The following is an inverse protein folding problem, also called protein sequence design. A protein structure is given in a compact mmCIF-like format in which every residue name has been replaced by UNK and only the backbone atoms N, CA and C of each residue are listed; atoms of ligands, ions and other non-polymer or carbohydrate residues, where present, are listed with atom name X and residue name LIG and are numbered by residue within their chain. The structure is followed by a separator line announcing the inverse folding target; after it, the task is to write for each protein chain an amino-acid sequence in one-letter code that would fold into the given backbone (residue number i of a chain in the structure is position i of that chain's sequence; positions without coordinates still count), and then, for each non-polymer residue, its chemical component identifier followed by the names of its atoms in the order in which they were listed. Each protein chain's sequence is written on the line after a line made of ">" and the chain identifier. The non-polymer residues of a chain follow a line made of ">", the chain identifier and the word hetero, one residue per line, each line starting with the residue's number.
data_IF_025571175614
#
_entry.id   IF_025571175614
#
_cell.length_a   1.000
_cell.length_b   1.000
_cell.length_c   1.000
_cell.angle_alpha   90.00
_cell.angle_beta   90.00
_cell.angle_gamma   90.00
#
_symmetry.space_group_name_H-M   'P 1'
#
loop_
_entity.id
_entity.type
_entity.pdbx_description
1 polymer ?
2 non-polymer ?
3 water ?
#
# COMPACT_ATOMS: atom_id res chain seq x y z
N UNK A 7 -41.62 -9.49 6.03
CA UNK A 7 -40.78 -8.97 7.16
C UNK A 7 -39.29 -9.36 7.02
N UNK A 8 -38.64 -9.01 5.89
CA UNK A 8 -37.29 -9.53 5.75
C UNK A 8 -36.28 -8.83 6.64
N UNK A 9 -35.46 -9.64 7.29
CA UNK A 9 -34.36 -9.14 8.07
C UNK A 9 -33.37 -8.35 7.18
N UNK A 10 -32.47 -7.61 7.80
CA UNK A 10 -31.38 -6.92 7.10
C UNK A 10 -30.62 -7.84 6.17
N UNK A 11 -30.26 -9.00 6.71
CA UNK A 11 -29.58 -10.04 5.91
C UNK A 11 -30.38 -10.52 4.72
N UNK A 12 -31.65 -10.87 4.94
CA UNK A 12 -32.53 -11.34 3.83
C UNK A 12 -32.75 -10.30 2.78
N UNK A 13 -32.85 -9.04 3.19
CA UNK A 13 -32.95 -7.97 2.21
C UNK A 13 -31.75 -7.96 1.28
N UNK A 14 -30.53 -8.03 1.81
CA UNK A 14 -29.31 -8.09 0.99
C UNK A 14 -29.34 -9.25 0.00
N UNK A 15 -29.61 -10.42 0.56
CA UNK A 15 -29.64 -11.64 -0.20
C UNK A 15 -30.71 -11.63 -1.29
N UNK A 16 -31.89 -11.08 -1.00
CA UNK A 16 -32.94 -10.97 -2.02
C UNK A 16 -32.59 -9.93 -3.10
N UNK A 17 -32.06 -8.79 -2.73
CA UNK A 17 -31.62 -7.86 -3.75
C UNK A 17 -30.40 -8.43 -4.48
N UNK A 18 -29.70 -9.35 -3.84
CA UNK A 18 -28.46 -9.87 -4.41
C UNK A 18 -27.39 -8.80 -4.60
N UNK A 19 -27.47 -7.74 -3.79
CA UNK A 19 -26.47 -6.69 -3.74
C UNK A 19 -26.13 -6.26 -2.30
N UNK A 20 -24.82 -6.13 -2.00
CA UNK A 20 -24.36 -5.46 -0.78
C UNK A 20 -23.89 -4.06 -1.12
N UNK A 21 -24.61 -3.07 -0.59
CA UNK A 21 -24.30 -1.65 -0.78
C UNK A 21 -23.51 -1.20 0.45
N UNK A 22 -22.26 -0.80 0.20
CA UNK A 22 -21.31 -0.37 1.25
C UNK A 22 -20.98 1.12 1.00
N UNK A 23 -21.01 1.93 2.05
CA UNK A 23 -20.57 3.31 1.91
C UNK A 23 -19.14 3.44 2.50
N UNK A 24 -18.31 4.23 1.84
CA UNK A 24 -16.95 4.45 2.24
C UNK A 24 -16.52 5.89 1.99
N UNK A 25 -15.26 6.15 2.32
CA UNK A 25 -14.63 7.43 2.13
C UNK A 25 -13.92 7.39 0.84
N UNK A 26 -13.80 8.55 0.23
CA UNK A 26 -12.95 8.69 -0.92
C UNK A 26 -11.52 8.94 -0.43
N UNK A 27 -10.76 7.88 -0.22
CA UNK A 27 -9.45 8.00 0.42
C UNK A 27 -8.59 6.82 0.05
N UNK A 28 -7.26 6.99 -0.05
CA UNK A 28 -6.36 5.89 -0.37
C UNK A 28 -6.45 4.75 0.60
N UNK A 29 -6.72 5.10 1.85
CA UNK A 29 -6.74 4.13 2.92
C UNK A 29 -7.97 3.26 2.90
N UNK A 30 -8.96 3.61 2.07
CA UNK A 30 -10.24 2.85 2.02
C UNK A 30 -10.64 2.35 0.62
N UNK A 31 -10.71 3.25 -0.37
CA UNK A 31 -11.30 2.94 -1.68
C UNK A 31 -10.77 3.92 -2.71
N UNK A 32 -10.33 3.42 -3.87
CA UNK A 32 -9.96 4.24 -4.99
C UNK A 32 -9.80 3.33 -6.19
N UNK A 33 -9.40 3.87 -7.31
CA UNK A 33 -9.35 3.06 -8.51
C UNK A 33 -7.92 2.92 -8.97
N UNK A 34 -7.56 1.77 -9.50
CA UNK A 34 -6.33 1.66 -10.24
C UNK A 34 -6.57 1.06 -11.64
N UNK A 35 -5.46 0.76 -12.32
CA UNK A 35 -5.38 0.11 -13.63
C UNK A 35 -6.41 -0.96 -13.77
N UNK A 36 -6.63 -1.76 -12.74
CA UNK A 36 -7.57 -2.87 -12.77
C UNK A 36 -8.94 -2.63 -12.14
N UNK A 37 -9.27 -1.37 -11.86
CA UNK A 37 -10.53 -1.09 -11.26
C UNK A 37 -10.43 -0.72 -9.79
N UNK A 38 -11.51 -1.01 -9.08
CA UNK A 38 -11.70 -0.62 -7.70
C UNK A 38 -10.77 -1.41 -6.81
N UNK A 39 -10.23 -0.77 -5.81
CA UNK A 39 -9.38 -1.42 -4.87
C UNK A 39 -9.27 -0.53 -3.63
N UNK A 40 -8.33 -0.87 -2.75
CA UNK A 40 -8.18 -0.23 -1.46
C UNK A 40 -8.55 -1.22 -0.35
N UNK A 41 -8.02 -1.01 0.84
CA UNK A 41 -8.18 -1.89 1.97
C UNK A 41 -9.62 -2.19 2.23
N UNK A 42 -10.45 -1.18 2.30
CA UNK A 42 -11.84 -1.42 2.71
C UNK A 42 -12.64 -2.02 1.57
N UNK A 43 -12.26 -1.68 0.33
CA UNK A 43 -12.85 -2.26 -0.86
C UNK A 43 -12.56 -3.75 -0.87
N UNK A 44 -11.30 -4.14 -0.77
CA UNK A 44 -10.98 -5.56 -0.87
C UNK A 44 -11.61 -6.33 0.28
N UNK A 45 -11.81 -5.68 1.41
CA UNK A 45 -12.24 -6.38 2.61
C UNK A 45 -13.72 -6.64 2.44
N UNK A 46 -14.41 -5.59 2.04
CA UNK A 46 -15.84 -5.59 1.74
C UNK A 46 -16.22 -6.40 0.52
N UNK A 47 -15.40 -6.42 -0.54
CA UNK A 47 -15.65 -7.34 -1.63
C UNK A 47 -15.59 -8.82 -1.19
N UNK A 48 -14.61 -9.22 -0.37
CA UNK A 48 -14.66 -10.60 0.18
C UNK A 48 -15.89 -10.82 1.03
N UNK A 49 -16.45 -9.80 1.72
CA UNK A 49 -17.67 -10.00 2.46
C UNK A 49 -18.88 -10.27 1.52
N UNK A 50 -18.97 -9.50 0.44
CA UNK A 50 -20.06 -9.68 -0.52
C UNK A 50 -19.94 -11.04 -1.21
N UNK A 51 -18.72 -11.46 -1.52
CA UNK A 51 -18.48 -12.80 -2.11
C UNK A 51 -18.97 -13.89 -1.14
N UNK A 52 -18.60 -13.78 0.15
CA UNK A 52 -19.04 -14.69 1.20
C UNK A 52 -20.56 -14.83 1.22
N UNK A 53 -21.25 -13.73 1.04
CA UNK A 53 -22.70 -13.69 1.11
C UNK A 53 -23.29 -14.06 -0.25
N UNK A 54 -22.45 -14.06 -1.27
CA UNK A 54 -22.83 -14.47 -2.59
C UNK A 54 -23.57 -13.37 -3.30
N UNK A 55 -23.17 -12.13 -3.05
CA UNK A 55 -23.87 -11.01 -3.63
C UNK A 55 -22.88 -10.12 -4.31
N UNK A 56 -23.39 -9.19 -5.11
CA UNK A 56 -22.61 -8.10 -5.73
C UNK A 56 -22.32 -6.99 -4.73
N UNK A 57 -21.06 -6.55 -4.68
CA UNK A 57 -20.67 -5.36 -3.91
C UNK A 57 -21.00 -4.12 -4.73
N UNK A 58 -21.65 -3.12 -4.12
CA UNK A 58 -21.80 -1.79 -4.76
C UNK A 58 -21.33 -0.78 -3.76
N UNK A 59 -20.34 0.00 -4.16
CA UNK A 59 -19.82 1.02 -3.29
C UNK A 59 -20.43 2.38 -3.59
N UNK A 60 -20.81 3.06 -2.50
CA UNK A 60 -21.09 4.52 -2.48
C UNK A 60 -20.00 5.20 -1.67
N UNK A 61 -19.81 6.50 -1.92
CA UNK A 61 -18.87 7.32 -1.17
C UNK A 61 -19.62 8.54 -0.70
N UNK A 62 -19.25 9.05 0.47
CA UNK A 62 -19.90 10.18 1.09
C UNK A 62 -19.07 11.41 0.86
N UNK A 63 -19.65 12.59 1.00
CA UNK A 63 -18.89 13.85 0.86
C UNK A 63 -18.01 14.12 2.08
N UNK A 64 -18.40 13.59 3.21
CA UNK A 64 -17.68 13.83 4.45
C UNK A 64 -18.27 12.92 5.52
N UNK A 65 -17.71 12.95 6.72
CA UNK A 65 -18.05 11.92 7.69
C UNK A 65 -19.46 12.07 8.19
N UNK A 66 -19.96 13.30 8.33
CA UNK A 66 -21.36 13.53 8.75
C UNK A 66 -22.36 13.04 7.67
N UNK A 67 -22.11 13.37 6.42
CA UNK A 67 -22.79 12.73 5.30
C UNK A 67 -22.76 11.18 5.38
N UNK A 68 -21.61 10.60 5.72
CA UNK A 68 -21.48 9.15 5.69
C UNK A 68 -22.34 8.53 6.75
N UNK A 69 -22.31 9.09 7.95
CA UNK A 69 -23.14 8.58 9.06
C UNK A 69 -24.65 8.88 8.83
N UNK A 70 -24.98 9.97 8.13
CA UNK A 70 -26.39 10.27 7.78
C UNK A 70 -27.00 9.27 6.77
N UNK A 71 -26.22 8.79 5.81
CA UNK A 71 -26.71 7.77 4.83
C UNK A 71 -27.07 6.43 5.47
N UNK A 72 -26.32 6.08 6.48
CA UNK A 72 -26.53 4.88 7.27
C UNK A 72 -27.81 4.90 8.09
N UNK A 73 -28.24 6.09 8.51
CA UNK A 73 -29.43 6.21 9.33
C UNK A 73 -30.70 6.38 8.47
N UNK A 74 -30.51 6.41 7.16
CA UNK A 74 -31.61 6.52 6.20
C UNK A 74 -32.13 5.17 5.88
N UNK A 75 -33.45 5.03 5.81
CA UNK A 75 -34.02 3.84 5.21
C UNK A 75 -33.68 3.85 3.74
N UNK A 76 -33.37 2.66 3.22
CA UNK A 76 -33.02 2.50 1.80
C UNK A 76 -31.58 2.84 1.53
N UNK A 77 -30.80 3.20 2.57
CA UNK A 77 -29.42 3.62 2.37
C UNK A 77 -28.43 2.46 2.37
N UNK A 78 -27.13 2.71 2.63
CA UNK A 78 -26.23 1.57 2.58
C UNK A 78 -26.40 0.58 3.74
N UNK A 79 -26.07 -0.67 3.43
CA UNK A 79 -26.18 -1.71 4.44
C UNK A 79 -25.15 -1.50 5.55
N UNK A 80 -23.95 -1.06 5.19
CA UNK A 80 -22.87 -0.87 6.18
C UNK A 80 -21.87 0.12 5.68
N UNK A 81 -21.06 0.65 6.58
CA UNK A 81 -19.97 1.55 6.20
C UNK A 81 -18.63 0.90 6.49
N UNK A 82 -17.78 0.88 5.46
CA UNK A 82 -16.45 0.35 5.57
C UNK A 82 -15.50 1.43 5.20
N UNK A 83 -14.90 2.03 6.22
CA UNK A 83 -14.31 3.35 6.01
C UNK A 83 -13.25 3.76 7.04
N UNK A 84 -12.51 2.79 7.57
CA UNK A 84 -11.50 3.10 8.58
C UNK A 84 -12.06 3.95 9.71
N UNK A 85 -13.22 3.51 10.21
CA UNK A 85 -13.97 4.23 11.22
C UNK A 85 -13.55 3.81 12.62
N UNK A 86 -13.34 4.81 13.47
CA UNK A 86 -13.04 4.61 14.87
C UNK A 86 -14.39 4.51 15.60
N UNK A 87 -14.68 3.38 16.23
CA UNK A 87 -16.03 3.22 16.78
C UNK A 87 -16.41 4.15 17.94
N UNK A 92 -25.30 6.04 20.51
CA UNK A 92 -26.10 6.36 19.33
C UNK A 92 -26.82 5.13 18.70
N UNK A 93 -28.14 5.08 18.91
CA UNK A 93 -29.03 4.09 18.30
C UNK A 93 -29.08 4.17 16.80
N UNK A 94 -28.68 5.32 16.25
CA UNK A 94 -28.63 5.48 14.82
C UNK A 94 -27.46 4.72 14.17
N UNK A 95 -26.40 4.43 14.94
CA UNK A 95 -25.21 3.69 14.44
C UNK A 95 -24.71 2.53 15.31
N UNK A 96 -24.47 1.37 14.69
CA UNK A 96 -23.90 0.18 15.41
C UNK A 96 -22.56 -0.22 14.81
N UNK A 97 -21.61 -0.64 15.64
CA UNK A 97 -20.30 -1.09 15.18
C UNK A 97 -20.17 -2.63 15.26
N UNK A 98 -19.50 -3.13 14.25
CA UNK A 98 -18.97 -4.48 14.25
C UNK A 98 -17.83 -4.62 15.28
N UNK A 99 -17.41 -5.86 15.48
CA UNK A 99 -16.13 -6.19 16.07
C UNK A 99 -15.04 -5.38 15.35
N UNK A 100 -13.96 -5.08 16.05
CA UNK A 100 -12.87 -4.30 15.48
C UNK A 100 -11.97 -5.20 14.69
N UNK A 101 -11.26 -4.61 13.73
CA UNK A 101 -10.43 -5.41 12.84
C UNK A 101 -8.98 -4.91 12.65
N UNK A 102 -8.57 -3.87 13.34
CA UNK A 102 -7.21 -3.38 13.13
C UNK A 102 -6.90 -2.35 14.17
N UNK A 103 -5.75 -2.47 14.84
CA UNK A 103 -5.44 -1.53 15.91
C UNK A 103 -4.62 -0.35 15.41
N UNK A 104 -5.22 0.83 15.37
CA UNK A 104 -4.49 2.00 14.93
C UNK A 104 -4.41 3.02 16.04
N UNK A 105 -3.34 3.82 15.99
CA UNK A 105 -2.99 4.78 17.00
C UNK A 105 -3.18 6.20 16.41
N UNK A 106 -3.89 7.11 17.10
CA UNK A 106 -3.92 8.53 16.62
C UNK A 106 -2.59 9.20 16.78
N UNK A 107 -2.10 9.82 15.70
CA UNK A 107 -0.77 10.46 15.75
C UNK A 107 -0.87 11.88 15.25
N UNK A 108 -0.31 12.74 16.08
CA UNK A 108 -0.10 14.13 15.77
C UNK A 108 1.07 14.23 14.77
N UNK A 109 0.85 14.99 13.72
CA UNK A 109 1.77 15.08 12.58
C UNK A 109 2.28 16.48 12.46
N UNK A 110 3.61 16.61 12.33
CA UNK A 110 4.21 17.89 12.21
C UNK A 110 5.16 17.96 11.03
N UNK A 111 5.63 19.16 10.77
CA UNK A 111 6.50 19.41 9.66
C UNK A 111 8.00 19.31 10.12
N UNK A 112 8.73 18.41 9.46
CA UNK A 112 10.17 18.29 9.68
C UNK A 112 10.87 19.62 9.77
N UNK A 113 11.69 19.78 10.79
CA UNK A 113 12.45 21.02 10.93
C UNK A 113 11.74 22.11 11.75
N UNK A 114 10.43 22.00 11.96
CA UNK A 114 9.68 22.88 12.89
C UNK A 114 9.71 22.26 14.29
N UNK A 115 9.15 22.97 15.24
CA UNK A 115 9.24 22.55 16.64
C UNK A 115 8.37 21.33 16.80
N UNK A 116 8.95 20.20 17.17
CA UNK A 116 8.15 18.98 17.41
C UNK A 116 7.36 19.15 18.72
N UNK A 117 6.00 19.12 18.68
CA UNK A 117 5.25 18.97 19.93
C UNK A 117 5.49 17.58 20.52
N UNK A 118 5.64 17.51 21.83
CA UNK A 118 5.93 16.24 22.53
C UNK A 118 4.75 15.77 23.36
N UNK A 119 3.81 16.66 23.63
CA UNK A 119 2.66 16.30 24.43
C UNK A 119 1.48 17.18 24.06
N UNK A 120 0.28 16.83 24.54
CA UNK A 120 -0.92 17.56 24.18
C UNK A 120 -0.87 19.06 24.46
N UNK A 121 -0.36 19.47 25.61
CA UNK A 121 -0.30 20.93 25.87
C UNK A 121 0.42 21.73 24.74
N UNK A 122 1.34 21.10 24.02
CA UNK A 122 2.09 21.73 22.93
C UNK A 122 1.27 21.97 21.68
N UNK A 123 0.01 21.54 21.65
CA UNK A 123 -0.86 21.84 20.53
C UNK A 123 -1.35 23.29 20.51
N UNK A 124 -1.22 23.94 21.67
CA UNK A 124 -1.61 25.34 21.86
C UNK A 124 -0.63 26.19 21.12
N UNK A 125 -1.09 27.29 20.57
CA UNK A 125 -0.20 28.06 19.73
C UNK A 125 0.17 27.45 18.37
N UNK A 126 -0.35 26.26 18.02
CA UNK A 126 -0.09 25.68 16.71
C UNK A 126 -1.36 25.75 15.87
N UNK A 127 -1.16 25.89 14.56
CA UNK A 127 -2.27 25.85 13.62
C UNK A 127 -2.54 24.40 13.22
N UNK A 128 -3.78 23.99 13.49
CA UNK A 128 -4.16 22.60 13.55
C UNK A 128 -5.56 22.43 12.94
N UNK A 129 -5.63 21.51 11.98
CA UNK A 129 -6.88 21.14 11.33
C UNK A 129 -7.01 19.61 11.28
N UNK A 130 -8.26 19.15 11.34
CA UNK A 130 -8.69 17.75 11.30
C UNK A 130 -10.02 17.71 10.55
N UNK A 131 -10.48 16.53 10.15
CA UNK A 131 -11.78 16.37 9.48
C UNK A 131 -12.92 16.62 10.41
N UNK A 132 -13.90 17.32 9.87
CA UNK A 132 -15.15 17.58 10.56
C UNK A 132 -15.87 16.23 10.79
N UNK A 133 -16.35 16.06 11.99
CA UNK A 133 -17.13 14.88 12.36
C UNK A 133 -16.29 13.64 12.60
N UNK A 134 -14.98 13.80 12.81
CA UNK A 134 -14.07 12.69 12.99
C UNK A 134 -13.79 12.43 14.48
N UNK A 135 -13.24 11.26 14.80
CA UNK A 135 -12.85 10.98 16.20
C UNK A 135 -11.66 11.83 16.66
N UNK A 136 -10.86 12.20 15.67
CA UNK A 136 -9.83 13.20 15.82
C UNK A 136 -10.37 14.54 16.35
N UNK A 137 -11.46 15.01 15.78
CA UNK A 137 -12.01 16.30 16.17
C UNK A 137 -12.58 16.18 17.59
N UNK A 138 -13.10 14.99 17.93
CA UNK A 138 -13.62 14.73 19.27
C UNK A 138 -12.49 14.71 20.28
N UNK A 139 -11.38 14.10 19.90
CA UNK A 139 -10.20 14.08 20.73
C UNK A 139 -9.75 15.48 21.08
N UNK A 140 -9.71 16.32 20.06
CA UNK A 140 -9.35 17.70 20.27
C UNK A 140 -10.40 18.48 21.08
N UNK A 141 -11.68 18.29 20.78
CA UNK A 141 -12.75 18.86 21.58
C UNK A 141 -12.56 18.55 23.06
N UNK A 142 -12.14 17.33 23.40
CA UNK A 142 -11.86 16.98 24.82
C UNK A 142 -10.63 17.66 25.40
N UNK A 143 -9.63 17.88 24.56
CA UNK A 143 -8.45 18.55 24.96
C UNK A 143 -8.74 20.00 25.25
N UNK A 144 -9.69 20.57 24.52
CA UNK A 144 -9.91 22.00 24.61
C UNK A 144 -10.64 22.34 25.93
N UNK A 145 -11.35 21.37 26.50
CA UNK A 145 -11.99 21.58 27.80
C UNK A 145 -10.93 21.75 28.87
N UNK A 146 -9.80 21.08 28.70
CA UNK A 146 -8.69 21.21 29.63
C UNK A 146 -7.82 22.43 29.37
N UNK A 147 -7.56 22.70 28.09
CA UNK A 147 -6.83 23.89 27.74
C UNK A 147 -7.72 24.70 26.84
N UNK A 148 -8.52 25.63 27.45
CA UNK A 148 -9.37 26.57 26.75
C UNK A 148 -8.65 27.32 25.63
N UNK A 149 -7.36 27.60 25.81
CA UNK A 149 -6.61 28.33 24.82
C UNK A 149 -6.35 27.50 23.55
N UNK A 150 -6.69 26.20 23.56
CA UNK A 150 -6.52 25.36 22.35
C UNK A 150 -7.41 25.81 21.21
N UNK A 151 -6.81 25.93 20.04
CA UNK A 151 -7.50 26.26 18.84
C UNK A 151 -7.19 25.26 17.72
N UNK A 152 -8.29 24.79 17.06
CA UNK A 152 -8.28 23.86 15.96
C UNK A 152 -9.48 24.08 15.06
N UNK A 153 -9.28 23.79 13.78
CA UNK A 153 -10.32 23.92 12.79
C UNK A 153 -10.69 22.58 12.22
N UNK A 154 -11.96 22.46 11.88
CA UNK A 154 -12.49 21.29 11.25
C UNK A 154 -12.97 21.64 9.88
N UNK A 155 -12.68 20.79 8.91
CA UNK A 155 -13.10 21.01 7.54
C UNK A 155 -13.94 19.84 7.11
N UNK A 156 -14.99 20.08 6.35
CA UNK A 156 -15.73 18.95 5.79
C UNK A 156 -15.58 18.91 4.31
N UNK A 157 -14.52 19.55 3.81
CA UNK A 157 -14.27 19.71 2.38
C UNK A 157 -12.99 19.01 1.94
N UNK A 158 -12.40 18.26 2.86
CA UNK A 158 -11.05 17.74 2.73
C UNK A 158 -11.00 16.30 3.23
N UNK A 159 -10.07 15.52 2.73
CA UNK A 159 -9.79 14.21 3.32
C UNK A 159 -8.46 14.26 4.10
N UNK A 160 -8.15 13.17 4.77
CA UNK A 160 -6.99 13.10 5.63
C UNK A 160 -5.71 13.28 4.81
N UNK A 161 -5.69 12.72 3.61
CA UNK A 161 -4.51 12.82 2.77
C UNK A 161 -4.27 14.27 2.42
N UNK A 162 -5.35 15.04 2.30
CA UNK A 162 -5.21 16.43 2.04
C UNK A 162 -4.67 17.18 3.25
N UNK A 163 -5.01 16.79 4.49
CA UNK A 163 -4.44 17.48 5.68
C UNK A 163 -2.95 17.18 5.81
N UNK A 164 -2.55 15.95 5.56
CA UNK A 164 -1.14 15.60 5.49
C UNK A 164 -0.38 16.45 4.47
N UNK A 165 -0.97 16.70 3.31
CA UNK A 165 -0.34 17.57 2.28
C UNK A 165 -0.24 19.01 2.79
N UNK A 166 -1.21 19.45 3.59
CA UNK A 166 -1.16 20.80 4.15
C UNK A 166 -0.05 20.97 5.15
N UNK A 167 0.25 19.90 5.91
CA UNK A 167 1.38 19.95 6.81
C UNK A 167 2.67 19.92 5.99
N UNK A 168 2.65 19.11 4.93
CA UNK A 168 3.79 18.86 4.12
C UNK A 168 4.23 20.12 3.47
N UNK A 169 3.29 20.87 2.92
CA UNK A 169 3.71 22.07 2.18
C UNK A 169 3.69 23.29 3.06
N UNK A 170 3.32 23.13 4.33
CA UNK A 170 3.33 24.23 5.29
C UNK A 170 2.05 25.08 5.48
N UNK A 171 0.90 24.68 4.94
CA UNK A 171 -0.32 25.45 5.12
C UNK A 171 -0.85 25.38 6.55
N UNK A 172 -0.60 24.27 7.27
CA UNK A 172 -0.99 24.13 8.68
C UNK A 172 0.20 23.58 9.41
N UNK A 173 0.26 23.81 10.72
CA UNK A 173 1.39 23.29 11.53
C UNK A 173 1.23 21.78 11.85
N UNK A 174 0.00 21.35 12.14
CA UNK A 174 -0.27 20.05 12.71
C UNK A 174 -1.56 19.45 12.20
N UNK A 175 -1.57 18.13 12.04
CA UNK A 175 -2.85 17.45 11.97
C UNK A 175 -2.83 16.25 12.91
N UNK A 176 -3.99 15.60 13.06
CA UNK A 176 -4.13 14.40 13.86
C UNK A 176 -4.80 13.36 12.97
N UNK A 177 -4.19 12.17 12.91
CA UNK A 177 -4.45 11.21 11.85
C UNK A 177 -4.21 9.78 12.43
N UNK A 178 -4.79 8.76 11.84
CA UNK A 178 -4.61 7.39 12.32
C UNK A 178 -3.31 6.88 11.72
N UNK A 179 -2.53 6.15 12.53
CA UNK A 179 -1.21 5.62 12.15
C UNK A 179 -1.14 4.81 10.87
N UNK A 180 -2.19 4.10 10.55
CA UNK A 180 -2.24 3.31 9.32
C UNK A 180 -2.30 4.23 8.08
N UNK A 181 -3.05 5.34 8.22
CA UNK A 181 -3.09 6.37 7.16
C UNK A 181 -1.80 7.11 7.05
N UNK A 182 -1.17 7.40 8.18
CA UNK A 182 0.12 8.06 8.09
C UNK A 182 1.06 7.20 7.29
N UNK A 183 1.18 5.94 7.71
CA UNK A 183 2.11 4.99 7.15
C UNK A 183 2.01 4.81 5.64
N UNK A 184 0.77 4.70 5.16
CA UNK A 184 0.44 4.60 3.76
C UNK A 184 0.91 5.81 2.96
N UNK A 185 0.75 7.00 3.55
CA UNK A 185 1.07 8.24 2.84
C UNK A 185 2.40 8.88 3.19
N UNK A 186 3.10 8.33 4.15
CA UNK A 186 4.42 8.83 4.47
C UNK A 186 5.35 8.76 3.29
N UNK A 187 5.08 7.81 2.39
CA UNK A 187 5.85 7.64 1.16
C UNK A 187 5.57 8.71 0.08
N UNK A 188 4.61 9.58 0.33
CA UNK A 188 4.27 10.66 -0.63
C UNK A 188 4.63 12.07 -0.14
N UNK A 189 4.57 12.29 1.16
CA UNK A 189 4.85 13.61 1.81
C UNK A 189 6.19 13.64 2.55
N UNK A 190 7.26 14.18 1.92
CA UNK A 190 8.59 13.99 2.50
C UNK A 190 8.86 14.77 3.74
N UNK A 191 8.08 15.80 4.01
CA UNK A 191 8.33 16.67 5.16
C UNK A 191 7.41 16.42 6.38
N UNK A 192 6.45 15.50 6.31
CA UNK A 192 5.63 15.18 7.49
C UNK A 192 6.33 14.17 8.37
N UNK A 193 6.21 14.37 9.69
CA UNK A 193 6.78 13.51 10.69
C UNK A 193 5.74 13.23 11.78
N UNK A 194 5.86 12.08 12.46
CA UNK A 194 5.06 11.75 13.63
C UNK A 194 5.66 12.51 14.82
N UNK A 195 4.88 13.35 15.47
CA UNK A 195 5.37 14.10 16.63
C UNK A 195 5.30 13.15 17.82
N UNK A 196 4.09 12.66 18.07
CA UNK A 196 3.83 11.67 19.11
C UNK A 196 2.46 11.06 18.87
N UNK A 197 2.17 10.09 19.72
CA UNK A 197 0.99 9.29 19.71
C UNK A 197 0.01 9.94 20.68
N UNK A 198 -1.16 10.34 20.19
CA UNK A 198 -2.11 11.05 21.01
C UNK A 198 -3.17 10.05 21.30
N UNK A 199 -2.90 9.19 22.27
CA UNK A 199 -3.70 8.01 22.52
C UNK A 199 -3.05 6.69 22.10
N UNK A 200 -3.53 5.61 22.69
CA UNK A 200 -3.03 4.27 22.43
C UNK A 200 -3.87 3.61 21.33
N UNK A 201 -3.43 2.47 20.84
CA UNK A 201 -4.08 1.80 19.74
C UNK A 201 -5.50 1.40 20.10
N UNK A 202 -6.35 1.38 19.11
CA UNK A 202 -7.78 1.13 19.26
C UNK A 202 -8.26 0.57 17.93
N UNK A 203 -9.26 -0.28 18.00
CA UNK A 203 -9.66 -1.02 16.82
C UNK A 203 -10.51 -0.17 15.90
N UNK A 204 -10.39 -0.41 14.61
CA UNK A 204 -11.34 0.14 13.66
C UNK A 204 -12.49 -0.84 13.53
N UNK A 205 -13.63 -0.34 13.12
CA UNK A 205 -14.83 -1.17 12.98
C UNK A 205 -15.74 -0.70 11.86
N UNK A 206 -16.46 -1.61 11.24
CA UNK A 206 -17.56 -1.25 10.31
C UNK A 206 -18.76 -0.74 11.07
N UNK A 207 -19.48 0.22 10.45
CA UNK A 207 -20.67 0.79 11.06
C UNK A 207 -21.98 0.30 10.36
N UNK A 208 -22.99 -0.03 11.13
CA UNK A 208 -24.23 -0.47 10.55
C UNK A 208 -25.38 0.42 11.05
N UNK A 209 -26.51 0.46 10.31
CA UNK A 209 -27.70 1.14 10.80
C UNK A 209 -28.07 0.66 12.17
N UNK A 210 -28.56 1.56 13.00
CA UNK A 210 -29.02 1.16 14.33
C UNK A 210 -30.26 0.29 14.22
N UNK A 211 -30.63 -0.34 15.32
CA UNK A 211 -31.79 -1.22 15.37
C UNK A 211 -31.53 -2.49 16.18
N UNK A 212 -32.57 -3.32 16.24
CA UNK A 212 -32.57 -4.50 17.10
C UNK A 212 -32.33 -5.80 16.31
N UNK A 213 -32.13 -5.67 14.99
CA UNK A 213 -31.97 -6.78 14.05
C UNK A 213 -30.48 -6.98 13.92
N UNK A 214 -29.98 -8.12 14.36
CA UNK A 214 -28.56 -8.36 14.35
C UNK A 214 -28.20 -9.35 13.29
N UNK A 215 -29.12 -9.59 12.34
CA UNK A 215 -28.93 -10.56 11.28
C UNK A 215 -27.73 -10.30 10.36
N UNK A 216 -27.53 -9.09 9.87
CA UNK A 216 -26.32 -8.83 9.05
C UNK A 216 -25.09 -8.59 9.94
N UNK A 217 -25.32 -8.07 11.15
CA UNK A 217 -24.26 -7.69 12.04
C UNK A 217 -23.49 -8.96 12.43
N UNK A 218 -24.24 -10.02 12.65
CA UNK A 218 -23.66 -11.34 12.98
C UNK A 218 -22.95 -11.97 11.80
N UNK A 219 -23.39 -11.71 10.59
CA UNK A 219 -22.65 -12.19 9.41
C UNK A 219 -21.35 -11.39 9.18
N UNK A 220 -21.41 -10.09 9.50
CA UNK A 220 -20.26 -9.21 9.49
C UNK A 220 -19.23 -9.65 10.49
N UNK A 221 -19.66 -9.91 11.69
CA UNK A 221 -18.74 -10.38 12.71
C UNK A 221 -18.19 -11.78 12.44
N UNK A 222 -18.98 -12.67 11.93
CA UNK A 222 -18.41 -13.98 11.50
C UNK A 222 -17.43 -13.78 10.35
N UNK A 223 -17.65 -12.80 9.46
CA UNK A 223 -16.69 -12.58 8.35
C UNK A 223 -15.34 -12.07 8.88
N UNK A 224 -15.40 -11.12 9.81
CA UNK A 224 -14.22 -10.52 10.38
C UNK A 224 -13.47 -11.54 11.17
N UNK A 225 -14.19 -12.36 11.92
CA UNK A 225 -13.54 -13.51 12.57
C UNK A 225 -12.77 -14.37 11.57
N UNK A 226 -13.44 -14.77 10.52
CA UNK A 226 -12.75 -15.54 9.51
C UNK A 226 -11.54 -14.83 8.95
N UNK A 227 -11.67 -13.52 8.70
CA UNK A 227 -10.67 -12.71 8.07
C UNK A 227 -9.39 -12.68 8.93
N UNK A 228 -9.56 -12.59 10.24
CA UNK A 228 -8.45 -12.65 11.19
C UNK A 228 -7.81 -14.06 11.26
N UNK A 229 -8.64 -15.07 11.29
CA UNK A 229 -8.22 -16.47 11.28
C UNK A 229 -7.27 -16.86 10.13
N UNK A 230 -7.60 -16.40 8.93
CA UNK A 230 -6.85 -16.77 7.70
C UNK A 230 -5.74 -15.83 7.27
N UNK A 231 -5.61 -14.67 7.91
CA UNK A 231 -4.55 -13.75 7.60
C UNK A 231 -4.92 -12.66 6.63
N UNK A 232 -6.21 -12.48 6.43
CA UNK A 232 -6.69 -11.63 5.36
C UNK A 232 -6.49 -10.19 5.77
N UNK A 233 -6.93 -9.85 6.96
CA UNK A 233 -6.74 -8.51 7.47
C UNK A 233 -5.26 -8.09 7.50
N UNK A 234 -4.41 -9.00 7.92
CA UNK A 234 -2.96 -8.72 8.03
C UNK A 234 -2.27 -8.64 6.65
N UNK A 235 -2.78 -9.38 5.68
CA UNK A 235 -2.23 -9.37 4.33
C UNK A 235 -2.62 -8.02 3.72
N UNK A 236 -3.88 -7.62 3.86
CA UNK A 236 -4.29 -6.28 3.40
C UNK A 236 -3.57 -5.15 4.12
N UNK A 237 -3.38 -5.26 5.44
CA UNK A 237 -2.68 -4.21 6.23
C UNK A 237 -1.22 -4.05 5.82
N UNK A 238 -0.51 -5.15 5.64
CA UNK A 238 0.89 -5.10 5.17
C UNK A 238 1.00 -4.49 3.81
N UNK A 239 -0.01 -4.70 2.96
CA UNK A 239 0.11 -4.25 1.59
C UNK A 239 -0.07 -2.73 1.52
N UNK A 240 -1.13 -2.24 2.13
CA UNK A 240 -1.46 -0.80 2.06
C UNK A 240 -0.86 0.01 3.13
N UNK A 241 -0.71 -0.54 4.33
CA UNK A 241 -0.30 0.26 5.51
C UNK A 241 1.05 -0.13 6.04
N UNK A 242 1.70 -1.06 5.33
CA UNK A 242 2.93 -1.69 5.84
C UNK A 242 4.23 -0.98 5.45
N UNK A 243 4.15 0.16 4.77
CA UNK A 243 5.37 0.76 4.17
C UNK A 243 6.45 1.08 5.20
N UNK A 244 6.04 1.54 6.38
CA UNK A 244 6.99 1.96 7.40
C UNK A 244 7.55 0.72 8.04
N UNK A 245 6.71 -0.27 8.33
CA UNK A 245 7.21 -1.53 8.87
C UNK A 245 8.24 -2.17 7.94
N UNK A 246 8.01 -2.17 6.62
CA UNK A 246 8.92 -2.87 5.76
C UNK A 246 10.09 -2.02 5.34
N UNK A 247 9.86 -0.72 5.04
CA UNK A 247 10.94 0.14 4.53
C UNK A 247 11.75 0.82 5.63
N UNK A 248 11.20 0.86 6.84
CA UNK A 248 11.68 1.66 7.92
C UNK A 248 11.08 3.04 7.78
N UNK A 249 11.07 3.81 8.87
CA UNK A 249 10.44 5.10 8.84
C UNK A 249 11.20 6.03 7.90
N UNK A 250 12.50 6.03 8.03
CA UNK A 250 13.41 6.84 7.24
C UNK A 250 13.36 6.47 5.76
N UNK A 251 13.41 5.18 5.46
CA UNK A 251 13.28 4.74 4.06
C UNK A 251 11.98 5.12 3.39
N UNK A 252 10.88 5.12 4.16
CA UNK A 252 9.56 5.53 3.64
C UNK A 252 9.51 7.03 3.33
N UNK A 253 10.03 7.90 4.22
CA UNK A 253 10.03 9.32 3.88
C UNK A 253 11.07 9.71 2.84
N UNK A 254 12.11 8.87 2.73
CA UNK A 254 13.16 9.06 1.77
C UNK A 254 12.59 8.69 0.41
N UNK A 255 11.73 7.69 0.39
CA UNK A 255 11.05 7.40 -0.85
C UNK A 255 10.28 8.66 -1.27
N UNK A 256 9.64 9.35 -0.34
CA UNK A 256 8.87 10.56 -0.70
C UNK A 256 9.73 11.64 -1.30
N UNK A 257 10.94 11.80 -0.72
CA UNK A 257 11.88 12.76 -1.22
C UNK A 257 12.24 12.48 -2.69
N UNK A 258 12.49 11.21 -2.97
CA UNK A 258 13.03 10.78 -4.24
C UNK A 258 11.94 10.77 -5.26
N UNK A 259 10.72 10.45 -4.88
CA UNK A 259 9.58 10.58 -5.75
C UNK A 259 9.33 12.05 -6.18
N UNK A 260 9.49 12.97 -5.24
CA UNK A 260 9.19 14.36 -5.54
C UNK A 260 10.29 15.06 -6.32
N UNK A 261 11.55 14.76 -5.97
CA UNK A 261 12.76 15.41 -6.50
C UNK A 261 13.49 14.62 -7.57
N UNK A 262 13.46 13.29 -7.54
CA UNK A 262 14.15 12.47 -8.56
C UNK A 262 13.29 11.95 -9.74
N UNK A 263 12.17 11.32 -9.43
CA UNK A 263 11.35 10.74 -10.46
C UNK A 263 11.02 11.70 -11.61
N UNK A 264 10.68 12.96 -11.33
CA UNK A 264 10.30 13.82 -12.48
C UNK A 264 11.33 13.94 -13.60
N UNK A 265 12.61 13.82 -13.27
CA UNK A 265 13.64 13.80 -14.30
C UNK A 265 13.55 12.58 -15.21
N UNK A 266 12.92 11.49 -14.76
CA UNK A 266 12.94 10.24 -15.55
C UNK A 266 11.58 9.70 -15.93
N UNK A 267 10.54 10.27 -15.36
CA UNK A 267 9.20 9.74 -15.56
C UNK A 267 8.95 9.49 -17.07
N UNK A 268 9.22 10.44 -17.93
CA UNK A 268 8.86 10.25 -19.34
C UNK A 268 9.69 9.13 -19.99
N UNK A 269 10.96 9.02 -19.65
CA UNK A 269 11.73 7.86 -20.07
C UNK A 269 11.02 6.56 -19.72
N UNK A 270 10.70 6.39 -18.43
CA UNK A 270 10.00 5.23 -17.96
C UNK A 270 8.73 4.98 -18.72
N UNK A 271 7.94 6.02 -18.91
CA UNK A 271 6.67 5.88 -19.61
C UNK A 271 6.86 5.51 -21.07
N UNK A 272 7.90 6.02 -21.73
CA UNK A 272 8.03 5.70 -23.14
C UNK A 272 8.36 4.21 -23.27
N UNK A 273 9.30 3.78 -22.45
CA UNK A 273 9.64 2.36 -22.40
C UNK A 273 8.43 1.49 -22.19
N UNK A 274 7.52 1.90 -21.32
CA UNK A 274 6.38 1.05 -20.98
C UNK A 274 5.49 0.87 -22.20
N UNK A 275 5.16 1.99 -22.82
CA UNK A 275 4.47 2.01 -24.09
C UNK A 275 5.14 1.07 -25.07
N UNK A 276 6.46 1.22 -25.25
CA UNK A 276 7.22 0.49 -26.26
C UNK A 276 7.16 -1.01 -26.05
N UNK A 277 7.04 -1.42 -24.78
CA UNK A 277 7.13 -2.84 -24.36
C UNK A 277 5.85 -3.33 -23.76
N UNK A 278 4.81 -2.52 -23.85
CA UNK A 278 3.51 -2.95 -23.39
C UNK A 278 3.53 -3.41 -21.90
N UNK A 279 4.34 -2.72 -21.10
CA UNK A 279 4.58 -3.08 -19.70
C UNK A 279 4.31 -1.85 -18.83
N UNK A 280 3.71 -2.08 -17.67
CA UNK A 280 3.34 -1.00 -16.78
C UNK A 280 4.60 -0.26 -16.40
N UNK A 281 4.65 1.04 -16.69
CA UNK A 281 5.83 1.80 -16.47
C UNK A 281 6.18 1.98 -15.00
N UNK A 282 5.23 1.85 -14.10
CA UNK A 282 5.53 2.02 -12.65
C UNK A 282 6.35 0.82 -12.14
N UNK A 283 6.17 -0.32 -12.75
CA UNK A 283 6.98 -1.48 -12.44
C UNK A 283 8.42 -1.22 -12.85
N UNK A 284 8.60 -0.61 -14.03
CA UNK A 284 9.95 -0.31 -14.55
C UNK A 284 10.60 0.69 -13.63
N UNK A 285 9.82 1.69 -13.20
CA UNK A 285 10.35 2.72 -12.27
C UNK A 285 10.66 2.08 -10.94
N UNK A 286 9.84 1.14 -10.54
CA UNK A 286 10.08 0.42 -9.30
C UNK A 286 11.43 -0.29 -9.36
N UNK A 287 11.76 -0.92 -10.50
CA UNK A 287 13.04 -1.60 -10.68
C UNK A 287 14.18 -0.60 -10.52
N UNK A 288 14.11 0.49 -11.28
CA UNK A 288 15.05 1.60 -11.14
C UNK A 288 15.23 2.11 -9.73
N UNK A 289 14.14 2.15 -8.96
CA UNK A 289 14.27 2.59 -7.59
C UNK A 289 15.07 1.61 -6.77
N UNK A 290 14.70 0.34 -6.84
CA UNK A 290 15.41 -0.69 -6.10
C UNK A 290 16.90 -0.81 -6.56
N UNK A 291 17.16 -0.68 -7.85
CA UNK A 291 18.54 -0.73 -8.34
C UNK A 291 19.43 0.45 -7.98
N UNK A 292 18.96 1.68 -8.24
CA UNK A 292 19.82 2.85 -8.10
C UNK A 292 19.24 4.01 -7.30
N UNK A 293 18.02 3.88 -6.79
CA UNK A 293 17.35 4.99 -6.10
C UNK A 293 17.21 6.11 -7.12
N UNK A 294 17.03 5.70 -8.37
CA UNK A 294 16.94 6.64 -9.52
C UNK A 294 18.14 7.55 -9.64
N UNK A 295 19.34 6.95 -9.60
CA UNK A 295 20.60 7.70 -9.80
C UNK A 295 21.29 7.19 -11.07
N UNK A 296 21.54 8.10 -12.01
CA UNK A 296 22.06 7.67 -13.31
C UNK A 296 23.51 7.30 -13.28
N UNK A 297 24.21 7.82 -12.28
CA UNK A 297 25.64 7.63 -12.16
C UNK A 297 26.09 6.42 -11.38
N UNK A 298 25.19 5.76 -10.67
CA UNK A 298 25.57 4.68 -9.77
C UNK A 298 26.32 3.57 -10.52
N UNK A 299 27.31 2.98 -9.82
CA UNK A 299 28.12 1.88 -10.34
C UNK A 299 28.39 0.94 -9.16
N UNK A 300 28.61 -0.33 -9.46
CA UNK A 300 28.90 -1.29 -8.42
C UNK A 300 30.30 -1.77 -8.62
N UNK A 301 30.72 -2.59 -7.68
CA UNK A 301 31.88 -3.45 -7.84
C UNK A 301 31.92 -4.06 -9.25
N UNK A 302 31.00 -4.98 -9.48
CA UNK A 302 31.08 -5.92 -10.61
C UNK A 302 30.70 -5.33 -11.98
N UNK A 303 31.13 -4.11 -12.27
CA UNK A 303 30.91 -3.49 -13.60
C UNK A 303 29.49 -3.55 -14.14
N UNK A 304 28.52 -3.42 -13.22
CA UNK A 304 27.14 -3.20 -13.58
C UNK A 304 26.82 -1.74 -13.24
N UNK A 305 26.11 -1.05 -14.10
CA UNK A 305 26.06 0.42 -13.98
C UNK A 305 24.80 1.06 -14.51
N UNK A 306 24.56 2.25 -13.97
CA UNK A 306 23.53 3.13 -14.46
C UNK A 306 22.25 2.96 -13.68
N UNK A 307 21.18 3.57 -14.18
CA UNK A 307 19.93 3.68 -13.44
C UNK A 307 19.30 2.31 -13.16
N UNK A 308 19.32 1.44 -14.18
CA UNK A 308 18.77 0.08 -14.06
C UNK A 308 19.79 -0.99 -13.72
N UNK A 309 21.03 -0.58 -13.47
CA UNK A 309 22.12 -1.52 -13.21
C UNK A 309 22.37 -2.59 -14.28
N UNK A 310 22.83 -2.16 -15.45
CA UNK A 310 23.12 -3.10 -16.54
C UNK A 310 24.61 -3.51 -16.64
N UNK A 311 24.83 -4.82 -16.80
CA UNK A 311 26.13 -5.36 -17.26
C UNK A 311 26.47 -4.81 -18.65
N UNK A 312 27.74 -4.98 -19.04
CA UNK A 312 28.17 -4.63 -20.40
C UNK A 312 27.55 -5.52 -21.48
N UNK A 313 27.32 -6.79 -21.17
CA UNK A 313 26.72 -7.69 -22.15
C UNK A 313 25.34 -7.13 -22.49
N UNK A 314 24.51 -7.04 -21.43
CA UNK A 314 23.13 -6.60 -21.51
C UNK A 314 23.12 -5.35 -22.38
N UNK A 315 23.93 -4.35 -21.99
CA UNK A 315 24.02 -3.11 -22.78
C UNK A 315 24.27 -3.38 -24.27
N UNK A 316 25.28 -4.23 -24.55
CA UNK A 316 25.70 -4.56 -25.93
C UNK A 316 24.58 -5.24 -26.69
N UNK A 317 24.05 -6.30 -26.07
CA UNK A 317 22.89 -7.04 -26.55
C UNK A 317 21.72 -6.10 -26.79
N UNK A 318 21.47 -5.17 -25.86
CA UNK A 318 20.36 -4.23 -25.95
C UNK A 318 20.66 -2.96 -26.78
N UNK A 319 21.86 -2.84 -27.35
CA UNK A 319 22.23 -1.65 -28.13
C UNK A 319 22.34 -0.35 -27.33
N UNK A 320 22.90 -0.45 -26.12
CA UNK A 320 23.13 0.69 -25.23
C UNK A 320 24.60 1.17 -25.25
N UNK A 321 24.88 2.13 -26.15
CA UNK A 321 26.13 2.93 -26.18
C UNK A 321 26.71 3.36 -24.82
N UNK A 322 25.92 4.13 -24.05
CA UNK A 322 26.38 4.75 -22.80
C UNK A 322 25.44 4.48 -21.64
N UNK A 323 25.88 3.57 -20.75
CA UNK A 323 25.15 3.18 -19.55
C UNK A 323 24.94 4.29 -18.52
N UNK A 324 25.69 5.39 -18.60
CA UNK A 324 25.48 6.51 -17.67
C UNK A 324 24.38 7.43 -18.17
N UNK A 325 23.95 7.24 -19.42
CA UNK A 325 22.80 7.95 -19.90
C UNK A 325 21.52 7.29 -19.32
N UNK A 326 20.66 8.06 -18.64
CA UNK A 326 19.47 7.46 -18.00
C UNK A 326 18.46 6.89 -18.97
N UNK A 327 18.11 7.67 -19.99
CA UNK A 327 17.33 7.19 -21.14
C UNK A 327 17.84 5.82 -21.63
N UNK A 328 19.14 5.70 -21.84
CA UNK A 328 19.71 4.48 -22.36
C UNK A 328 19.55 3.34 -21.36
N UNK A 329 19.96 3.56 -20.11
CA UNK A 329 19.88 2.56 -19.02
C UNK A 329 18.44 2.12 -18.81
N UNK A 330 17.51 3.04 -18.83
CA UNK A 330 16.10 2.66 -18.68
C UNK A 330 15.59 1.84 -19.85
N UNK A 331 15.90 2.25 -21.07
CA UNK A 331 15.55 1.48 -22.29
C UNK A 331 16.05 0.04 -22.25
N UNK A 332 17.31 -0.14 -21.90
CA UNK A 332 17.93 -1.46 -21.93
C UNK A 332 17.56 -2.33 -20.74
N UNK A 333 17.55 -1.69 -19.55
CA UNK A 333 17.04 -2.35 -18.35
C UNK A 333 15.64 -2.85 -18.58
N UNK A 334 14.78 -1.98 -19.07
CA UNK A 334 13.37 -2.36 -19.29
C UNK A 334 13.20 -3.36 -20.42
N UNK A 335 13.96 -3.26 -21.51
CA UNK A 335 13.91 -4.32 -22.56
C UNK A 335 14.34 -5.65 -21.98
N UNK A 336 15.36 -5.60 -21.15
CA UNK A 336 15.94 -6.80 -20.58
C UNK A 336 14.96 -7.50 -19.61
N UNK A 337 14.33 -6.73 -18.71
CA UNK A 337 13.27 -7.27 -17.85
C UNK A 337 12.19 -8.00 -18.62
N UNK A 338 11.73 -7.36 -19.68
CA UNK A 338 10.62 -7.87 -20.51
C UNK A 338 11.04 -9.11 -21.29
N UNK A 339 12.32 -9.22 -21.57
CA UNK A 339 12.86 -10.34 -22.34
C UNK A 339 13.02 -11.55 -21.42
N UNK A 340 13.66 -11.34 -20.28
CA UNK A 340 13.67 -12.32 -19.20
C UNK A 340 12.28 -12.81 -18.93
N UNK A 341 11.34 -11.91 -18.71
CA UNK A 341 9.97 -12.32 -18.39
C UNK A 341 9.38 -13.11 -19.52
N UNK A 342 9.83 -12.84 -20.73
CA UNK A 342 9.27 -13.56 -21.89
C UNK A 342 9.80 -14.98 -22.04
N UNK A 343 10.98 -15.25 -21.54
CA UNK A 343 11.59 -16.57 -21.70
C UNK A 343 11.03 -17.62 -20.75
N UNK A 344 10.68 -17.22 -19.53
CA UNK A 344 10.02 -18.10 -18.57
C UNK A 344 9.00 -19.01 -19.27
N UNK A 345 8.84 -20.26 -18.79
CA UNK A 345 7.81 -21.21 -19.25
C UNK A 345 6.43 -20.61 -19.42
N UNK A 346 5.82 -20.86 -20.58
CA UNK A 346 4.68 -20.09 -21.06
C UNK A 346 3.41 -20.12 -20.19
N UNK A 347 3.15 -21.23 -19.50
CA UNK A 347 1.91 -21.36 -18.70
C UNK A 347 1.98 -20.66 -17.33
N UNK A 348 3.19 -20.35 -16.84
CA UNK A 348 3.30 -19.46 -15.68
C UNK A 348 2.63 -18.13 -16.06
N UNK A 349 1.60 -17.75 -15.32
CA UNK A 349 0.76 -16.62 -15.65
C UNK A 349 1.13 -15.37 -14.81
N UNK A 350 0.57 -14.23 -15.18
CA UNK A 350 0.70 -13.04 -14.38
C UNK A 350 -0.26 -13.20 -13.25
N UNK A 351 0.08 -12.73 -12.05
CA UNK A 351 1.24 -11.94 -11.74
C UNK A 351 2.53 -12.72 -11.44
N UNK A 352 2.49 -14.03 -11.15
CA UNK A 352 3.76 -14.72 -10.78
C UNK A 352 4.80 -14.49 -11.86
N UNK A 353 4.36 -14.53 -13.11
CA UNK A 353 5.26 -14.43 -14.25
C UNK A 353 6.19 -13.25 -14.02
N UNK A 354 5.61 -12.12 -13.61
CA UNK A 354 6.39 -10.93 -13.38
C UNK A 354 7.31 -11.03 -12.16
N UNK A 355 6.90 -11.74 -11.12
CA UNK A 355 7.73 -11.85 -9.88
C UNK A 355 8.93 -12.77 -10.07
N UNK A 356 8.73 -13.84 -10.85
CA UNK A 356 9.84 -14.64 -11.33
C UNK A 356 10.78 -13.82 -12.21
N UNK A 357 10.21 -13.05 -13.13
CA UNK A 357 11.07 -12.19 -13.94
C UNK A 357 11.89 -11.22 -13.08
N UNK A 358 11.31 -10.71 -11.98
CA UNK A 358 12.07 -9.83 -11.08
C UNK A 358 13.19 -10.60 -10.35
N UNK A 359 12.90 -11.77 -9.82
CA UNK A 359 13.97 -12.61 -9.28
C UNK A 359 15.11 -12.82 -10.29
N UNK A 360 14.76 -13.17 -11.53
CA UNK A 360 15.78 -13.40 -12.56
C UNK A 360 16.60 -12.17 -12.86
N UNK A 361 15.93 -11.00 -12.96
CA UNK A 361 16.63 -9.75 -13.18
C UNK A 361 17.75 -9.50 -12.17
N UNK A 362 17.47 -9.85 -10.93
CA UNK A 362 18.34 -9.61 -9.84
C UNK A 362 19.40 -10.68 -9.70
N UNK A 363 19.04 -11.96 -9.87
CA UNK A 363 19.95 -13.09 -9.54
C UNK A 363 20.37 -13.92 -10.77
N UNK A 364 19.62 -13.80 -11.89
CA UNK A 364 20.05 -14.37 -13.16
C UNK A 364 19.40 -15.72 -13.31
N UNK A 365 19.17 -16.07 -14.57
CA UNK A 365 18.38 -17.23 -14.91
C UNK A 365 18.89 -18.51 -14.29
N UNK A 366 20.21 -18.64 -14.21
CA UNK A 366 20.87 -19.85 -13.70
C UNK A 366 20.48 -20.17 -12.27
N UNK A 367 20.67 -19.22 -11.38
CA UNK A 367 20.45 -19.45 -9.95
C UNK A 367 18.96 -19.55 -9.71
N UNK A 368 18.16 -18.85 -10.52
CA UNK A 368 16.72 -19.06 -10.39
C UNK A 368 16.36 -20.51 -10.69
N UNK A 369 16.93 -21.03 -11.79
CA UNK A 369 16.63 -22.36 -12.25
C UNK A 369 16.95 -23.28 -11.12
N UNK A 370 18.11 -23.11 -10.48
CA UNK A 370 18.50 -23.95 -9.33
C UNK A 370 17.47 -23.87 -8.21
N UNK A 371 16.92 -22.70 -7.94
CA UNK A 371 15.89 -22.53 -6.90
C UNK A 371 14.61 -23.24 -7.28
N UNK A 372 14.27 -23.23 -8.57
CA UNK A 372 13.06 -23.94 -9.01
C UNK A 372 13.28 -25.45 -8.92
N UNK A 373 14.43 -25.92 -9.35
CA UNK A 373 14.76 -27.33 -9.16
C UNK A 373 14.72 -27.72 -7.70
N UNK A 374 15.23 -26.87 -6.83
CA UNK A 374 15.20 -27.20 -5.42
C UNK A 374 13.74 -27.25 -4.92
N UNK A 375 12.92 -26.34 -5.42
CA UNK A 375 11.47 -26.41 -5.15
C UNK A 375 10.91 -27.77 -5.49
N UNK A 376 11.20 -28.25 -6.70
CA UNK A 376 10.68 -29.54 -7.15
C UNK A 376 11.18 -30.73 -6.33
N UNK A 377 12.48 -30.73 -6.02
CA UNK A 377 13.08 -31.77 -5.19
C UNK A 377 12.50 -31.77 -3.77
N UNK A 378 11.92 -30.65 -3.34
CA UNK A 378 11.24 -30.58 -2.06
C UNK A 378 9.78 -30.92 -2.22
N UNK A 379 9.34 -31.27 -3.42
CA UNK A 379 7.91 -31.53 -3.65
C UNK A 379 7.05 -30.29 -3.50
N UNK A 380 7.64 -29.11 -3.71
CA UNK A 380 6.88 -27.86 -3.88
C UNK A 380 6.75 -27.56 -5.38
N UNK A 381 6.04 -26.51 -5.75
CA UNK A 381 5.85 -26.25 -7.16
C UNK A 381 6.81 -25.21 -7.73
N UNK A 382 7.59 -25.60 -8.77
CA UNK A 382 8.59 -24.68 -9.31
C UNK A 382 8.01 -23.57 -10.18
N UNK A 383 6.71 -23.68 -10.46
CA UNK A 383 5.97 -22.66 -11.14
C UNK A 383 5.12 -21.81 -10.24
N UNK A 384 5.26 -22.04 -8.94
CA UNK A 384 4.57 -21.27 -7.95
C UNK A 384 5.55 -20.32 -7.29
N UNK A 385 5.29 -19.01 -7.40
CA UNK A 385 6.19 -18.00 -6.91
C UNK A 385 6.44 -18.16 -5.41
N UNK A 386 5.39 -18.40 -4.64
CA UNK A 386 5.60 -18.42 -3.20
C UNK A 386 6.50 -19.57 -2.77
N UNK A 387 6.43 -20.69 -3.48
CA UNK A 387 7.29 -21.82 -3.20
C UNK A 387 8.74 -21.52 -3.59
N UNK A 388 8.94 -20.91 -4.76
CA UNK A 388 10.28 -20.62 -5.20
C UNK A 388 10.90 -19.56 -4.32
N UNK A 389 10.10 -18.57 -3.93
CA UNK A 389 10.47 -17.62 -2.91
C UNK A 389 11.02 -18.31 -1.66
N UNK A 390 10.30 -19.33 -1.16
CA UNK A 390 10.75 -20.13 -0.01
C UNK A 390 12.17 -20.76 -0.25
N UNK A 391 12.47 -21.14 -1.47
CA UNK A 391 13.76 -21.71 -1.78
C UNK A 391 14.92 -20.75 -1.94
N UNK A 392 14.69 -19.51 -2.41
CA UNK A 392 15.79 -18.60 -2.79
C UNK A 392 16.80 -18.28 -1.71
N UNK A 393 16.33 -17.97 -0.48
CA UNK A 393 17.27 -17.72 0.59
C UNK A 393 18.22 -18.89 0.84
N UNK A 394 17.81 -20.09 0.44
CA UNK A 394 18.66 -21.24 0.67
C UNK A 394 19.94 -21.18 -0.18
N UNK A 395 19.93 -20.39 -1.27
CA UNK A 395 21.06 -20.36 -2.18
C UNK A 395 22.30 -19.72 -1.50
N UNK A 396 22.05 -19.05 -0.38
CA UNK A 396 23.06 -18.45 0.51
C UNK A 396 23.45 -19.32 1.70
N UNK A 397 22.80 -20.47 1.90
CA UNK A 397 23.11 -21.35 3.02
C UNK A 397 23.89 -22.50 2.44
N UNK A 398 25.02 -22.82 3.07
CA UNK A 398 25.97 -23.85 2.56
C UNK A 398 25.39 -25.20 2.32
N UNK A 399 24.69 -25.66 3.34
CA UNK A 399 23.89 -26.86 3.31
C UNK A 399 23.13 -27.02 2.01
N UNK A 400 22.58 -25.92 1.48
CA UNK A 400 21.74 -26.03 0.28
C UNK A 400 22.46 -25.64 -1.02
N UNK A 401 23.40 -24.71 -0.97
CA UNK A 401 24.06 -24.33 -2.22
C UNK A 401 25.05 -25.40 -2.65
N UNK A 402 25.43 -26.27 -1.71
CA UNK A 402 26.21 -27.46 -2.02
C UNK A 402 25.48 -28.35 -3.04
N UNK A 403 24.15 -28.34 -2.99
CA UNK A 403 23.34 -29.27 -3.76
C UNK A 403 22.86 -28.67 -5.05
N UNK A 404 23.44 -27.56 -5.45
CA UNK A 404 22.92 -26.82 -6.57
C UNK A 404 23.95 -26.81 -7.64
N UNK A 405 23.51 -26.80 -8.88
CA UNK A 405 24.45 -26.76 -9.98
C UNK A 405 25.38 -25.55 -10.01
N UNK A 406 24.84 -24.35 -9.76
CA UNK A 406 25.64 -23.13 -9.92
C UNK A 406 26.10 -22.57 -8.57
N UNK A 407 25.79 -23.28 -7.50
CA UNK A 407 26.32 -22.90 -6.18
C UNK A 407 25.77 -21.64 -5.55
N UNK A 408 26.59 -20.98 -4.75
CA UNK A 408 26.17 -19.89 -3.89
C UNK A 408 25.65 -18.69 -4.68
N UNK A 409 24.55 -18.14 -4.22
CA UNK A 409 24.08 -16.85 -4.69
C UNK A 409 23.37 -16.14 -3.55
N UNK A 410 23.22 -14.82 -3.69
CA UNK A 410 22.61 -13.99 -2.64
C UNK A 410 21.07 -14.04 -2.77
N UNK A 411 20.52 -15.24 -2.62
CA UNK A 411 19.09 -15.47 -2.83
C UNK A 411 18.23 -14.84 -1.74
N UNK A 412 18.81 -14.50 -0.60
CA UNK A 412 18.08 -13.69 0.41
C UNK A 412 17.91 -12.24 -0.04
N UNK A 413 18.95 -11.65 -0.59
CA UNK A 413 18.84 -10.34 -1.19
C UNK A 413 17.74 -10.35 -2.30
N UNK A 414 17.67 -11.41 -3.09
CA UNK A 414 16.70 -11.52 -4.18
C UNK A 414 15.24 -11.48 -3.63
N UNK A 415 14.95 -12.22 -2.56
CA UNK A 415 13.62 -12.16 -1.93
C UNK A 415 13.35 -10.70 -1.51
N UNK A 416 14.32 -10.03 -0.91
CA UNK A 416 14.13 -8.62 -0.55
C UNK A 416 13.90 -7.73 -1.78
N UNK A 417 14.63 -7.97 -2.87
CA UNK A 417 14.47 -7.21 -4.10
C UNK A 417 13.07 -7.38 -4.68
N UNK A 418 12.52 -8.57 -4.68
CA UNK A 418 11.21 -8.76 -5.28
C UNK A 418 10.14 -8.10 -4.39
N UNK A 419 10.22 -8.33 -3.08
CA UNK A 419 9.28 -7.73 -2.14
C UNK A 419 9.27 -6.21 -2.27
N UNK A 420 10.44 -5.61 -2.33
CA UNK A 420 10.51 -4.16 -2.39
C UNK A 420 10.04 -3.63 -3.69
N UNK A 421 10.50 -4.21 -4.80
CA UNK A 421 9.99 -3.75 -6.07
C UNK A 421 8.44 -3.85 -6.07
N UNK A 422 7.88 -4.95 -5.61
CA UNK A 422 6.42 -5.07 -5.57
C UNK A 422 5.77 -3.94 -4.78
N UNK A 423 6.42 -3.57 -3.66
CA UNK A 423 5.93 -2.53 -2.80
C UNK A 423 6.12 -1.18 -3.44
N UNK A 424 7.29 -0.91 -4.00
CA UNK A 424 7.48 0.35 -4.70
C UNK A 424 6.48 0.49 -5.82
N UNK A 425 6.22 -0.60 -6.53
CA UNK A 425 5.30 -0.59 -7.68
C UNK A 425 3.88 -0.20 -7.28
N UNK A 426 3.40 -0.87 -6.27
CA UNK A 426 2.19 -0.43 -5.56
C UNK A 426 2.17 1.06 -5.24
N UNK A 427 3.23 1.55 -4.62
CA UNK A 427 3.27 2.93 -4.14
C UNK A 427 3.14 3.89 -5.31
N UNK A 428 3.82 3.57 -6.41
CA UNK A 428 3.79 4.44 -7.59
C UNK A 428 2.44 4.33 -8.32
N UNK A 429 1.91 3.14 -8.36
CA UNK A 429 0.61 2.93 -9.00
C UNK A 429 -0.47 3.83 -8.41
N UNK A 430 -0.51 3.90 -7.08
CA UNK A 430 -1.57 4.58 -6.39
C UNK A 430 -1.49 6.12 -6.46
N UNK A 431 -0.40 6.68 -6.98
CA UNK A 431 -0.37 8.12 -7.25
C UNK A 431 0.00 8.53 -8.64
N UNK A 432 -0.14 7.65 -9.63
CA UNK A 432 0.25 8.00 -11.01
C UNK A 432 -0.73 7.43 -12.00
N UNK A 433 -0.67 7.92 -13.22
CA UNK A 433 -1.48 7.45 -14.34
C UNK A 433 -0.77 6.35 -15.15
N UNK A 434 -1.52 5.34 -15.65
CA UNK A 434 -0.96 4.26 -16.51
C UNK A 434 -0.47 4.66 -17.94
X LIG B 1 -11.12 6.95 12.11
X LIG B 1 -11.38 8.39 11.85
X LIG B 1 -12.77 8.57 12.33
X LIG B 1 -13.43 7.58 12.58
X LIG B 1 -11.29 8.73 10.34
X LIG B 1 -12.56 8.31 9.59
X LIG B 1 -11.04 10.20 10.14
X LIG B 1 -13.26 9.69 12.45
#
# INVERSE_FOLDING_TARGET
>A
GSSEAKAPTALERVQKEGVLRVITRNSPATYFQDRNGETGFEYELAKRFAERLGVELKIETADNLDDLYAQLSREGGPALAAAGLTPGREDDASVRYSHTYLDVTPQIIYRNGQQRPTRPEDLVGKRIMVLKGSSHAEQLAELKKQYPELKYEESDAVEVVDLLRMVDVGDIDLTLVDSNELAMNQVYFPNVRVAFDFGEARGLAWALPGGDDDSLMNEVNAFLDQAKKEGLLQRLKDRYYGHVDVLGYVGAYTFAQHLQQRLPRYESHFKQSGKQLDTDWRLLAAIGYQESLWQPGATSKTGVRGLMMLTNRTAQAMGVSNRLDPKQSIQGGSKYFVQIRSELPESIKEPDRSWFALAAYNIGGAHLEDARKMAEKEGLNPNKWLDVKKMLPRLAQKQWYAKTRYGYARGGETVHFVQNVRRYYDILTWVTQPQ
>B hetero
1 VAL N CA C O CB CG1 CG2 OXT
#
